data_IF_324900017716
#
_entry.id   IF_324900017716
#
_cell.length_a   1.000
_cell.length_b   1.000
_cell.length_c   1.000
_cell.angle_alpha   90.00
_cell.angle_beta   90.00
_cell.angle_gamma   90.00
#
_symmetry.space_group_name_H-M   'P 1'
#
loop_
_entity.id
_entity.type
_entity.pdbx_description
1 polymer ?
#
# COMPACT_ATOMS: atom_id res chain seq x y z
N UNK A 1 -2.30 -20.14 -1.42
CA UNK A 1 -2.75 -19.95 -2.50
C UNK A 1 -2.27 -18.87 -3.56
N UNK A 2 -1.84 -19.42 -4.78
CA UNK A 2 -1.79 -18.72 -5.57
C UNK A 2 -2.81 -16.92 -5.65
N UNK A 3 -1.72 -16.00 -5.80
CA UNK A 3 -2.49 -14.59 -6.06
C UNK A 3 -3.48 -14.13 -7.50
N UNK A 4 -4.67 -14.49 -7.09
CA UNK A 4 -5.36 -13.94 -7.72
C UNK A 4 -5.63 -11.97 -8.01
N UNK A 5 -5.26 -11.84 -9.34
CA UNK A 5 -5.44 -10.70 -9.41
C UNK A 5 -6.75 -9.85 -9.15
N UNK A 6 -7.69 -11.07 -9.19
CA UNK A 6 -9.16 -9.71 -9.72
C UNK A 6 -9.76 -9.90 -7.88
N UNK A 7 -9.45 -10.58 -7.42
CA UNK A 7 -9.75 -10.68 -5.79
C UNK A 7 -8.77 -9.74 -4.90
N UNK A 8 -7.42 -9.69 -5.66
CA UNK A 8 -6.39 -8.61 -5.09
C UNK A 8 -6.59 -7.56 -5.43
N UNK A 9 -7.69 -7.08 -6.50
CA UNK A 9 -7.77 -5.39 -7.54
C UNK A 9 -9.01 -5.02 -6.17
N UNK A 10 -9.87 -6.41 -5.50
CA UNK A 10 -11.22 -6.24 -5.18
C UNK A 10 -10.79 -5.44 -3.32
N UNK A 11 -9.72 -6.50 -2.89
CA UNK A 11 -8.91 -6.11 -1.61
C UNK A 11 -8.65 -4.93 -1.52
N UNK A 12 -7.86 -4.29 -2.46
CA UNK A 12 -6.95 -2.87 -2.51
C UNK A 12 -8.13 -1.93 -2.66
N UNK A 13 -9.25 -1.51 -3.50
CA UNK A 13 -10.55 -1.04 -3.51
C UNK A 13 -11.43 -0.96 -1.94
N UNK A 14 -11.70 -1.93 -1.27
CA UNK A 14 -11.80 -1.95 0.23
C UNK A 14 -11.36 -1.21 1.12
N UNK A 15 -9.83 -1.45 0.91
CA UNK A 15 -8.74 -0.69 2.05
C UNK A 15 -8.33 0.58 1.38
N UNK A 16 -9.14 0.93 0.52
CA UNK A 16 -9.12 2.84 -0.08
C UNK A 16 -9.93 2.73 0.45
N UNK A 17 -11.28 2.34 0.25
CA UNK A 17 -12.60 2.77 1.25
C UNK A 17 -12.95 2.97 2.41
N UNK A 18 -12.21 1.92 3.23
CA UNK A 18 -11.76 2.02 4.72
C UNK A 18 -11.15 2.79 4.81
N UNK A 19 -9.74 2.87 4.32
CA UNK A 19 -8.81 4.10 4.91
C UNK A 19 -9.55 5.26 5.04
N UNK A 20 -10.39 5.16 3.78
CA UNK A 20 -10.89 7.03 3.70
C UNK A 20 -12.24 7.15 4.71
N UNK A 21 -12.75 6.09 5.38
CA UNK A 21 -13.92 6.07 6.39
C UNK A 21 -13.05 7.27 7.74
N UNK A 22 -12.12 5.95 7.78
CA UNK A 22 -11.07 5.93 9.27
C UNK A 22 -10.20 7.42 9.18
N UNK A 23 -10.09 7.69 7.99
CA UNK A 23 -9.17 9.49 7.78
C UNK A 23 -10.94 10.38 8.34
N UNK A 24 -11.42 10.65 7.65
CA UNK A 24 -12.58 11.44 8.18
C UNK A 24 -13.38 11.11 9.35
N UNK A 25 -13.04 9.98 10.20
CA UNK A 25 -13.34 9.66 11.91
C UNK A 25 -11.98 10.26 12.59
N UNK A 26 -10.97 10.97 11.49
CA UNK A 26 -9.68 10.95 12.49
C UNK A 26 -9.14 10.11 13.24
N UNK A 27 -9.23 8.84 12.69
CA UNK A 27 -8.76 7.28 13.11
C UNK A 27 -7.46 7.42 12.47
N UNK A 28 -6.54 8.34 12.87
CA UNK A 28 -5.16 8.32 11.75
C UNK A 28 -4.33 7.17 11.76
N UNK A 29 -4.36 6.59 12.71
CA UNK A 29 -3.23 4.95 12.83
C UNK A 29 -3.92 4.02 11.82
N UNK A 30 -5.45 3.58 12.03
CA UNK A 30 -6.30 2.76 11.21
C UNK A 30 -6.25 3.49 9.74
N UNK A 31 -6.61 4.67 9.64
CA UNK A 31 -6.44 4.87 8.16
C UNK A 31 -4.93 4.74 7.34
N UNK A 32 -3.81 5.17 8.04
CA UNK A 32 -2.92 4.63 7.69
C UNK A 32 -2.13 3.50 7.40
N UNK A 33 -2.62 2.60 8.06
CA UNK A 33 -2.59 0.85 8.09
C UNK A 33 -3.24 0.52 6.87
N UNK A 34 -4.84 0.93 6.68
CA UNK A 34 -5.46 0.60 5.58
C UNK A 34 -4.81 1.24 3.93
N UNK A 35 -4.17 2.44 4.01
CA UNK A 35 -3.72 3.17 2.68
C UNK A 35 -2.21 2.27 2.78
N UNK A 36 -1.74 1.74 3.55
CA UNK A 36 -0.42 1.13 3.11
C UNK A 36 -0.64 -0.19 3.07
N UNK A 37 -1.76 -1.02 3.24
CA UNK A 37 -2.28 -2.53 2.98
C UNK A 37 -2.64 -2.20 1.76
N UNK A 38 -2.95 -0.90 0.92
CA UNK A 38 -3.88 -0.53 -0.22
C UNK A 38 -2.32 -0.53 -0.95
N UNK A 39 -1.83 0.23 -0.48
CA UNK A 39 -0.17 0.36 -1.40
C UNK A 39 0.67 -0.40 -1.82
N UNK A 40 0.10 -1.70 -0.45
CA UNK A 40 0.91 -3.12 -0.64
C UNK A 40 0.48 -3.75 -1.69
N UNK A 41 -0.77 -3.96 -1.88
CA UNK A 41 -1.63 -5.12 -3.04
C UNK A 41 -1.55 -4.54 -4.16
N UNK A 42 -1.73 -2.71 -4.60
CA UNK A 42 -1.14 -2.11 -5.68
C UNK A 42 0.34 -2.71 -6.17
N UNK A 43 1.56 -2.83 -5.07
CA UNK A 43 2.69 -3.25 -5.44
C UNK A 43 2.81 -4.78 -6.13
N UNK A 44 2.30 -5.91 -5.15
CA UNK A 44 1.93 -6.91 -5.15
C UNK A 44 1.29 -7.43 -6.50
N UNK A 45 0.08 -6.49 -7.27
CA UNK A 45 -0.83 -6.69 -8.08
C UNK A 45 0.17 -6.75 -9.60
N UNK A 46 1.22 -5.42 -9.56
CA UNK A 46 1.96 -4.99 -10.71
C UNK A 46 3.05 -5.94 -10.42
N UNK A 47 3.97 -6.34 -9.23
CA UNK A 47 4.71 -7.50 -9.47
C UNK A 47 4.23 -8.87 -9.97
N UNK A 48 2.73 -9.29 -9.96
CA UNK A 48 2.09 -10.64 -10.35
C UNK A 48 1.66 -10.66 -11.72
N UNK A 49 1.36 -9.25 -11.91
CA UNK A 49 0.65 -9.15 -13.28
C UNK A 49 1.85 -9.01 -14.73
N UNK A 50 3.10 -8.43 -13.90
CA UNK A 50 4.44 -7.45 -14.97
C UNK A 50 5.22 -8.96 -15.24
N UNK A 51 5.56 -9.69 -13.65
CA UNK A 51 6.81 -10.55 -13.46
C UNK A 51 6.18 -12.42 -13.60
N UNK A 52 4.87 -12.33 -13.26
CA UNK A 52 4.35 -13.28 -12.20
C UNK A 52 4.83 -14.33 -10.97
N UNK A 53 5.79 -13.37 -10.61
CA UNK A 53 6.14 -13.57 -8.67
C UNK A 53 4.77 -13.19 -8.05
N UNK A 54 5.06 -13.93 -7.04
CA UNK A 54 4.28 -13.74 -5.44
C UNK A 54 5.31 -13.24 -4.34
N UNK A 55 5.41 -12.10 -3.71
CA UNK A 55 6.04 -11.62 -2.62
C UNK A 55 5.10 -12.03 -1.67
N UNK A 56 6.25 -13.31 -0.71
CA UNK A 56 6.05 -13.30 0.71
C UNK A 56 6.03 -12.18 1.84
N UNK A 57 7.04 -11.85 1.89
CA UNK A 57 6.98 -10.78 3.41
C UNK A 57 7.51 -9.69 2.49
N UNK A 58 7.69 -8.61 3.22
CA UNK A 58 8.10 -6.98 2.81
C UNK A 58 9.56 -7.31 2.49
N UNK A 59 10.32 -8.09 2.83
CA UNK A 59 11.72 -7.72 2.61
C UNK A 59 12.30 -8.10 0.84
N UNK A 60 11.15 -8.99 0.59
CA UNK A 60 10.89 -9.56 -0.70
C UNK A 60 10.42 -9.03 -1.40
N UNK A 61 8.96 -8.41 -1.30
CA UNK A 61 8.62 -7.04 -2.03
C UNK A 61 9.82 -6.16 -2.26
N UNK A 62 9.96 -5.84 -1.47
CA UNK A 62 10.86 -4.21 -1.47
C UNK A 62 12.62 -4.75 -2.06
N UNK A 63 13.05 -5.89 -2.14
CA UNK A 63 14.04 -6.08 -3.48
C UNK A 63 13.34 -6.31 -4.68
N UNK A 64 12.04 -6.83 -4.82
CA UNK A 64 11.72 -7.06 -6.19
C UNK A 64 11.36 -5.71 -7.04
N UNK A 65 10.96 -4.26 -6.11
CA UNK A 65 10.47 -2.93 -6.43
C UNK A 65 11.46 -2.71 -6.78
N UNK A 66 12.93 -2.55 -5.59
CA UNK A 66 14.24 -2.05 -5.82
C UNK A 66 14.69 -2.37 -7.33
N UNK A 67 14.50 -3.59 -7.68
CA UNK A 67 15.19 -4.01 -9.10
C UNK A 67 14.26 -3.63 -10.26
N UNK A 68 12.86 -3.34 -10.24
CA UNK A 68 12.42 -3.44 -11.47
C UNK A 68 11.57 -2.13 -11.41
N UNK A 69 10.73 -1.87 -10.52
CA UNK A 69 10.27 -0.55 -10.18
C UNK A 69 10.31 0.50 -9.06
N UNK A 70 11.16 1.19 -9.38
CA UNK A 70 11.97 2.26 -8.42
C UNK A 70 11.19 3.60 -7.90
N UNK A 71 10.29 3.02 -8.78
CA UNK A 71 8.82 4.57 -7.99
C UNK A 71 8.20 4.60 -7.82
N UNK A 72 7.69 2.80 -7.53
CA UNK A 72 7.29 2.01 -6.28
C UNK A 72 8.05 2.24 -5.21
N UNK A 73 9.19 1.43 -5.06
CA UNK A 73 10.00 1.09 -4.38
C UNK A 73 10.57 2.47 -3.35
N UNK A 74 10.26 3.30 -4.36
CA UNK A 74 10.31 5.58 -3.30
C UNK A 74 9.35 5.95 -2.41
N UNK A 75 8.05 5.11 -3.07
CA UNK A 75 6.67 5.20 -2.57
C UNK A 75 6.38 4.47 -1.20
N UNK A 76 7.04 2.96 -1.63
CA UNK A 76 6.72 2.31 -0.19
C UNK A 76 7.83 2.06 1.12
N UNK A 77 8.83 2.40 0.32
CA UNK A 77 9.83 2.59 1.48
C UNK A 77 9.64 3.64 2.31
N UNK A 78 9.61 4.71 1.56
CA UNK A 78 9.30 6.28 2.15
C UNK A 78 7.87 6.54 3.35
N UNK A 79 6.85 5.15 3.23
CA UNK A 79 5.64 5.30 3.73
C UNK A 79 5.71 3.97 5.29
N UNK A 80 6.91 3.03 4.64
CA UNK A 80 7.19 1.73 5.59
C UNK A 80 7.20 2.29 7.43
N UNK A 81 8.64 3.52 6.78
CA UNK A 81 8.40 4.24 8.66
C UNK A 81 7.12 4.65 9.38
N UNK A 82 6.15 5.39 8.71
CA UNK A 82 4.98 5.80 9.39
C UNK A 82 4.11 4.60 9.63
N UNK A 83 4.55 3.41 8.84
CA UNK A 83 3.49 1.96 8.80
C UNK A 83 3.82 1.66 10.09
N UNK A 84 5.12 1.65 10.53
CA UNK A 84 5.76 0.78 11.08
C UNK A 84 6.11 1.40 12.87
N UNK A 85 5.26 3.06 12.72
CA UNK A 85 5.38 3.31 14.21
C UNK A 85 4.13 3.48 14.58
N UNK A 86 2.67 3.13 13.06
CA UNK A 86 1.49 2.92 14.12
C UNK A 86 1.11 1.96 15.24
N UNK A 87 2.47 0.79 15.38
CA UNK A 87 2.17 0.02 16.72
C UNK A 87 2.83 0.56 17.77
N UNK A 88 3.10 1.71 18.05
CA UNK A 88 3.88 2.36 18.95
C UNK A 88 3.56 3.78 19.30
N UNK A 89 2.86 4.50 18.31
CA UNK A 89 2.59 6.18 18.30
C UNK A 89 1.97 6.45 17.37
N UNK A 90 1.12 7.57 17.79
CA UNK A 90 -0.07 8.01 16.53
C UNK A 90 0.91 8.95 15.56
N UNK A 91 0.44 8.48 14.39
CA UNK A 91 0.97 9.62 12.93
C UNK A 91 -0.02 10.35 13.58
N UNK A 92 0.65 11.62 12.84
CA UNK A 92 -0.02 12.58 12.36
C UNK A 92 -0.69 13.07 11.03
N UNK A 93 -2.03 13.47 10.29
CA UNK A 93 -2.58 13.89 9.90
C UNK A 93 -1.99 14.08 8.18
N UNK A 94 -0.92 15.09 8.43
CA UNK A 94 0.28 14.87 7.41
C UNK A 94 0.80 13.85 6.73
N UNK A 95 0.83 12.77 7.70
CA UNK A 95 1.57 11.70 7.17
C UNK A 95 0.80 10.65 6.34
N UNK A 96 -0.96 10.87 7.41
CA UNK A 96 -2.13 9.70 6.64
C UNK A 96 -2.43 10.65 5.40
N UNK A 97 -2.17 11.95 4.63
CA UNK A 97 -2.66 12.70 3.94
C UNK A 97 -1.35 12.32 2.54
N UNK A 98 -0.19 12.66 3.09
CA UNK A 98 0.85 11.70 1.75
C UNK A 98 0.66 10.70 1.49
N UNK A 99 0.97 9.67 2.61
CA UNK A 99 0.26 8.10 1.76
C UNK A 99 -1.11 7.94 0.95
N UNK A 100 -2.02 9.24 1.49
CA UNK A 100 -3.66 8.95 0.50
C UNK A 100 -3.54 9.40 -0.58
N UNK A 101 -2.71 10.39 -1.07
CA UNK A 101 -2.43 10.97 -2.18
C UNK A 101 -1.44 10.23 -2.85
N UNK A 102 -0.67 9.32 -2.33
CA UNK A 102 0.04 8.72 -3.21
C UNK A 102 -0.66 7.24 -3.58
N UNK A 103 -1.46 6.57 -2.68
CA UNK A 103 -2.05 5.50 -3.22
C UNK A 103 -3.29 5.99 -4.47
N UNK A 104 -3.79 6.86 -4.06
CA UNK A 104 -5.09 7.27 -5.03
C UNK A 104 -4.21 8.31 -6.23
N UNK A 105 -3.03 8.63 -6.46
CA UNK A 105 -2.42 8.16 -7.96
C UNK A 105 -1.68 6.96 -8.27
N UNK A 106 -1.45 5.71 -7.79
CA UNK A 106 -1.08 4.84 -8.09
C UNK A 106 -2.14 4.04 -8.35
N UNK A 107 -3.90 4.31 -8.06
CA UNK A 107 -5.01 3.20 -8.77
C UNK A 107 -4.92 3.10 -9.83
N UNK A 108 -4.44 4.19 -11.26
CA UNK A 108 -4.87 3.72 -12.25
C UNK A 108 -3.45 3.10 -13.08
N UNK A 109 -2.78 2.40 -11.94
CA UNK A 109 -2.27 1.51 -12.21
C UNK A 109 -2.35 -0.26 -12.46
N UNK A 110 -3.45 -0.37 -11.71
CA UNK A 110 -4.51 -1.53 -11.69
C UNK A 110 -5.27 -1.28 -11.82
N UNK A 111 -5.94 -0.39 -13.30
CA UNK A 111 -7.03 -0.45 -13.62
C UNK A 111 -7.43 -1.02 -14.85
#
# INVERSE_FOLDING_TARGET
>A
MPIDLERLRANIKEYIEMGEIAYKQRKYNASLILYFKALVGICDYIIKRDLNEEPDNHTHRFRILREHYHDLYRVVDKFFSFYRDTYQTTVRKREVEGLRDAVLQLTDRIE
#
